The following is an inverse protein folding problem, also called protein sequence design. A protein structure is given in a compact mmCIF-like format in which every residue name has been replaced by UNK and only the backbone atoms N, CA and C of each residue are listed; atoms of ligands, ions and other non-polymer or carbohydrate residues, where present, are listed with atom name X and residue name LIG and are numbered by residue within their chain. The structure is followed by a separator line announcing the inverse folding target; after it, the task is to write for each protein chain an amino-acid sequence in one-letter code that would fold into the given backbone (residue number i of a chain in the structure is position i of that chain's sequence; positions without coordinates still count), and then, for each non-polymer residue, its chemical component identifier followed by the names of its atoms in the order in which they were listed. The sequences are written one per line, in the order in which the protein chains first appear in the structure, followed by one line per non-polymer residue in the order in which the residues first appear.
data_IF_057867885967
#
_entry.id   IF_057867885967
#
_cell.length_a   1.000
_cell.length_b   1.000
_cell.length_c   1.000
_cell.angle_alpha   90.00
_cell.angle_beta   90.00
_cell.angle_gamma   90.00
#
_symmetry.space_group_name_H-M   'P 1'
#
loop_
_entity.id
_entity.type
_entity.pdbx_description
1 polymer ?
#
# COMPACT_ATOMS: atom_id res chain seq x y z
N UNK A 1 2.19 10.98 9.75
CA UNK A 1 1.53 11.94 8.63
C UNK A 1 0.37 10.66 8.79
N UNK A 2 -0.67 11.56 8.45
CA UNK A 2 -1.88 10.50 8.25
C UNK A 2 -2.46 10.51 7.07
N UNK A 3 -3.10 9.55 5.99
CA UNK A 3 -3.06 8.86 4.75
C UNK A 3 -4.25 8.06 4.77
N UNK A 4 -5.24 8.70 4.28
CA UNK A 4 -6.32 7.64 3.34
C UNK A 4 -5.68 6.72 2.32
N UNK A 5 -5.54 5.34 2.50
CA UNK A 5 -5.41 3.76 1.65
C UNK A 5 -6.94 4.14 0.82
N UNK A 6 -7.44 4.59 -0.51
CA UNK A 6 -8.13 4.04 -0.94
C UNK A 6 -8.05 2.41 -1.66
N UNK A 7 -8.76 1.68 -1.28
CA UNK A 7 -8.61 0.10 -1.14
C UNK A 7 -9.27 -0.28 -2.93
N UNK A 8 -9.25 -1.20 -3.38
CA UNK A 8 -9.76 -1.54 -4.63
C UNK A 8 -10.37 -2.99 -4.28
N UNK A 9 -11.44 -3.48 -4.62
CA UNK A 9 -12.33 -4.71 -3.90
C UNK A 9 -11.33 -6.14 -3.41
N UNK A 10 -10.69 -6.19 -4.40
CA UNK A 10 -9.57 -7.56 -4.37
C UNK A 10 -8.46 -7.10 -3.33
N UNK A 11 -8.11 -5.76 -2.99
CA UNK A 11 -7.25 -5.43 -2.03
C UNK A 11 -7.84 -5.57 -0.75
N UNK A 12 -9.46 -5.20 -0.40
CA UNK A 12 -9.68 -5.40 0.35
C UNK A 12 -9.88 -6.40 0.87
N UNK A 13 -10.47 -7.33 0.34
CA UNK A 13 -10.48 -8.65 0.23
C UNK A 13 -9.08 -9.71 1.07
N UNK A 14 -7.91 -9.13 0.01
CA UNK A 14 -6.86 -9.70 0.62
C UNK A 14 -6.41 -9.01 1.95
N UNK A 15 -6.59 -7.83 2.26
CA UNK A 15 -6.02 -7.52 3.50
C UNK A 15 -7.09 -7.70 4.35
N UNK A 16 -8.31 -8.27 4.11
CA UNK A 16 -9.12 -8.75 5.39
C UNK A 16 -8.90 -10.13 5.58
N UNK A 17 -8.10 -10.71 4.44
CA UNK A 17 -8.08 -12.46 4.73
C UNK A 17 -6.98 -12.46 5.29
N UNK A 18 -5.44 -11.42 4.95
CA UNK A 18 -4.45 -11.29 6.12
C UNK A 18 -4.50 -10.71 7.33
N UNK A 19 -5.77 -10.08 7.80
CA UNK A 19 -5.89 -9.45 9.04
C UNK A 19 -6.54 -10.82 9.75
N UNK A 20 -7.05 -11.65 9.02
CA UNK A 20 -7.61 -12.65 9.74
C UNK A 20 -6.36 -13.83 10.11
N UNK A 21 -6.17 -14.13 9.29
CA UNK A 21 -5.25 -15.17 8.58
C UNK A 21 -3.72 -15.03 9.60
N UNK A 22 -3.42 -13.78 10.47
CA UNK A 22 -2.51 -13.35 11.46
C UNK A 22 -3.44 -12.69 12.88
N UNK A 23 -4.55 -13.02 12.93
CA UNK A 23 -5.23 -12.40 14.16
C UNK A 23 -5.10 -11.10 14.07
N UNK A 24 -4.69 -10.37 13.81
CA UNK A 24 -4.62 -8.67 13.63
C UNK A 24 -6.42 -8.02 13.98
N UNK A 25 -5.82 -7.17 14.63
CA UNK A 25 -6.88 -6.15 15.30
C UNK A 25 -7.63 -5.48 14.30
N UNK A 26 -6.98 -5.14 13.44
CA UNK A 26 -7.78 -4.29 12.32
C UNK A 26 -6.88 -4.48 10.94
N UNK A 27 -7.24 -3.38 10.20
CA UNK A 27 -6.09 -3.65 8.63
C UNK A 27 -5.30 -2.56 8.62
N UNK A 28 -5.36 -1.57 9.21
CA UNK A 28 -4.26 -0.67 9.27
C UNK A 28 -2.72 -1.36 9.94
N UNK A 29 -3.19 -2.15 11.33
CA UNK A 29 -2.03 -2.93 11.57
C UNK A 29 -1.40 -3.36 11.07
N UNK A 30 -2.26 -4.72 9.69
CA UNK A 30 -1.96 -4.92 8.83
C UNK A 30 -1.50 -4.22 7.94
N UNK A 31 -1.64 -3.57 7.50
CA UNK A 31 -0.70 -2.78 6.54
C UNK A 31 0.83 -2.07 7.39
N UNK A 32 0.60 -1.84 8.45
CA UNK A 32 2.11 -1.37 8.72
C UNK A 32 3.23 -3.00 8.85
N UNK A 33 2.42 -4.22 9.43
CA UNK A 33 3.25 -5.27 9.08
C UNK A 33 3.55 -5.39 7.91
N UNK A 34 2.73 -5.13 7.11
CA UNK A 34 3.00 -5.43 5.72
C UNK A 34 4.01 -4.79 4.81
N UNK A 35 4.28 -3.37 5.10
CA UNK A 35 4.76 -2.03 5.00
C UNK A 35 6.79 -2.60 5.52
N UNK A 36 6.26 -3.04 7.00
CA UNK A 36 8.01 -3.47 8.04
C UNK A 36 8.19 -4.40 6.80
N UNK A 37 7.39 -5.83 6.54
CA UNK A 37 8.07 -6.87 6.30
C UNK A 37 8.55 -6.29 4.73
N UNK A 38 8.11 -6.25 3.87
CA UNK A 38 9.20 -5.38 2.46
C UNK A 38 10.30 -5.11 3.13
N UNK A 39 10.43 -4.24 3.90
CA UNK A 39 10.94 -3.29 4.44
C UNK A 39 12.35 -3.79 4.82
N UNK A 40 12.06 -4.74 5.43
CA UNK A 40 13.29 -6.05 6.11
C UNK A 40 13.98 -6.73 5.48
N UNK A 41 12.65 -7.32 4.60
CA UNK A 41 13.47 -8.47 3.56
C UNK A 41 14.10 -7.91 2.57
N UNK A 42 14.26 -5.97 2.23
CA UNK A 42 14.57 -5.33 1.15
C UNK A 42 13.99 -6.05 -0.20
N UNK A 43 12.35 -6.15 0.24
CA UNK A 43 11.79 -6.50 -1.10
C UNK A 43 11.32 -5.44 -1.77
N UNK A 44 11.42 -4.29 -1.93
CA UNK A 44 11.16 -2.61 -2.14
C UNK A 44 10.68 -2.44 -3.44
N UNK A 45 11.64 -3.22 -4.75
CA UNK A 45 11.99 -3.55 -5.78
C UNK A 45 10.58 -4.68 -6.60
N UNK A 46 10.30 -5.82 -5.27
CA UNK A 46 9.43 -6.52 -6.20
C UNK A 46 7.83 -6.15 -5.90
N UNK A 47 7.46 -5.19 -5.23
CA UNK A 47 6.17 -4.89 -4.60
C UNK A 47 5.62 -4.23 -6.07
N UNK A 48 6.02 -4.34 -7.15
CA UNK A 48 5.31 -4.06 -8.15
C UNK A 48 5.07 -4.79 -9.47
N UNK A 49 5.63 -6.27 -9.16
CA UNK A 49 6.21 -7.64 -9.74
C UNK A 49 6.04 -7.36 -11.57
N UNK A 50 5.16 -8.29 -12.45
CA UNK A 50 5.23 -8.07 -13.88
C UNK A 50 4.14 -7.12 -13.56
N UNK A 51 2.90 -7.08 -12.80
CA UNK A 51 1.27 -6.52 -12.97
C UNK A 51 1.56 -5.04 -12.17
N UNK A 52 2.23 -4.73 -13.05
CA UNK A 52 1.86 -3.00 -13.05
C UNK A 52 0.27 -2.30 -12.71
N UNK A 53 -0.72 -2.58 -13.27
CA UNK A 53 -2.52 -2.63 -13.05
C UNK A 53 -2.87 -3.87 -13.65
N UNK A 54 -4.05 -4.36 -12.51
CA UNK A 54 -4.39 -5.44 -13.80
C UNK A 54 -6.15 -5.20 -13.25
N UNK A 55 -6.77 -5.32 -14.12
CA UNK A 55 -8.41 -4.99 -13.99
C UNK A 55 -8.43 -3.31 -13.60
N UNK A 56 -9.89 -3.18 -14.29
CA UNK A 56 -10.47 -2.05 -15.01
C UNK A 56 -10.50 -1.35 -13.07
N UNK A 57 -10.44 0.25 -13.18
CA UNK A 57 -10.59 0.97 -12.14
C UNK A 57 -11.91 1.25 -11.60
N UNK A 58 -12.52 0.29 -11.71
CA UNK A 58 -13.95 0.01 -10.65
C UNK A 58 -13.73 -0.08 -9.16
N UNK A 59 -13.46 0.84 -8.79
CA UNK A 59 -13.74 1.39 -6.87
C UNK A 59 -14.77 1.16 -6.12
N UNK A 60 -15.18 -0.09 -5.61
CA UNK A 60 -16.01 0.58 -3.99
C UNK A 60 -14.70 1.60 -3.37
N UNK A 61 -15.14 2.74 -3.55
CA UNK A 61 -14.68 3.57 -2.84
C UNK A 61 -14.31 3.26 -1.13
N UNK A 62 -13.37 2.22 -0.66
CA UNK A 62 -13.57 1.74 0.69
C UNK A 62 -12.08 2.39 0.84
N UNK A 63 -11.96 3.53 2.34
CA UNK A 63 -10.50 3.88 2.81
C UNK A 63 -10.42 3.41 4.23
N UNK A 64 -9.21 3.11 4.45
CA UNK A 64 -8.53 2.76 5.48
C UNK A 64 -7.67 3.90 5.91
N UNK A 65 -7.89 4.35 6.82
CA UNK A 65 -6.78 5.70 7.30
C UNK A 65 -6.12 4.98 8.04
N UNK A 66 -4.53 5.45 8.12
CA UNK A 66 -3.10 5.05 8.69
C UNK A 66 -2.91 6.18 8.93
N UNK A 67 -1.34 5.56 10.22
CA UNK A 67 -0.92 6.67 10.65
C UNK A 67 0.82 6.60 10.50
N UNK A 68 1.59 6.92 9.36
CA UNK A 68 2.95 6.73 9.19
C UNK A 68 3.72 7.75 9.73
N UNK A 69 4.77 7.24 10.21
CA UNK A 69 5.88 7.74 10.52
C UNK A 69 6.93 8.42 9.41
N UNK A 70 7.53 9.59 9.85
CA UNK A 70 8.45 10.56 8.66
C UNK A 70 9.36 9.23 8.19
N UNK A 71 10.48 8.91 8.53
CA UNK A 71 10.95 7.64 8.32
C UNK A 71 10.17 6.65 7.20
N UNK A 72 9.11 5.75 7.63
CA UNK A 72 7.99 5.16 6.62
C UNK A 72 7.74 5.97 5.75
N UNK A 73 7.61 7.36 5.83
CA UNK A 73 7.18 7.95 4.85
C UNK A 73 7.87 8.46 3.94
N UNK A 74 9.21 8.73 4.37
CA UNK A 74 10.35 8.93 2.82
C UNK A 74 10.94 7.75 2.39
N UNK A 75 11.12 6.62 2.74
CA UNK A 75 11.58 5.62 2.35
C UNK A 75 10.13 5.49 1.53
N UNK A 76 8.72 5.15 0.99
CA UNK A 76 7.94 4.74 0.70
C UNK A 76 8.02 6.28 -0.75
N UNK A 77 8.06 7.39 -0.28
CA UNK A 77 8.44 7.90 -1.44
C UNK A 77 10.00 7.87 -2.32
N UNK A 78 10.74 7.22 -1.51
CA UNK A 78 11.73 6.96 -2.32
C UNK A 78 11.75 5.67 -3.64
N UNK A 79 11.00 4.65 -3.01
CA UNK A 79 10.13 3.79 -4.03
C UNK A 79 9.32 4.56 -4.98
N UNK A 80 8.33 5.29 -4.88
CA UNK A 80 7.73 6.31 -5.66
C UNK A 80 8.75 6.90 -6.40
N UNK A 81 10.00 7.67 -6.76
CA UNK A 81 10.90 7.97 -7.24
C UNK A 81 11.64 7.26 -8.26
N UNK A 82 11.27 5.92 -7.97
CA UNK A 82 12.48 5.14 -8.74
C UNK A 82 11.47 4.74 -9.87
N UNK A 83 10.43 4.99 -9.98
CA UNK A 83 9.56 4.34 -11.14
C UNK A 83 8.97 5.69 -11.60
N UNK A 84 9.00 5.39 -12.86
CA UNK A 84 8.18 6.43 -13.72
C UNK A 84 6.66 6.32 -13.79
N UNK A 85 6.23 6.77 -12.65
CA UNK A 85 4.91 7.30 -12.51
C UNK A 85 4.60 8.40 -12.94
N UNK A 86 2.87 8.77 -13.34
CA UNK A 86 2.30 9.91 -13.86
C UNK A 86 2.61 10.70 -12.28
N UNK A 87 2.22 11.57 -12.58
CA UNK A 87 2.38 12.69 -11.71
C UNK A 87 0.92 12.43 -11.00
N UNK A 88 1.08 12.32 -9.52
CA UNK A 88 -0.11 12.30 -9.14
C UNK A 88 -0.80 13.82 -8.40
N UNK A 89 -2.18 13.62 -7.83
CA UNK A 89 -2.30 15.09 -7.70
C UNK A 89 -2.11 15.25 -6.27
N UNK A 90 -1.52 14.71 -5.36
CA UNK A 90 -0.73 14.88 -4.22
C UNK A 90 -0.14 13.96 -3.39
N UNK A 91 0.79 14.44 -2.40
CA UNK A 91 1.76 13.03 -2.03
C UNK A 91 1.34 12.21 -1.28
N UNK A 92 -0.35 12.19 -0.75
CA UNK A 92 -0.95 11.37 0.09
C UNK A 92 -1.23 10.26 -1.11
N UNK A 93 -1.98 10.35 -2.69
CA UNK A 93 -1.91 9.44 -3.47
C UNK A 93 -0.85 8.80 -3.93
N UNK A 94 -0.12 9.24 -4.25
CA UNK A 94 1.66 9.17 -4.05
C UNK A 94 1.82 7.17 -3.23
N UNK A 95 1.67 8.25 -1.50
CA UNK A 95 2.17 6.99 -0.71
C UNK A 95 0.97 6.34 -0.79
N UNK A 96 -0.37 6.31 -0.93
CA UNK A 96 -1.82 5.33 -1.24
C UNK A 96 -1.16 4.47 -2.51
N UNK A 97 -0.57 4.95 -3.35
CA UNK A 97 -0.65 3.95 -4.46
C UNK A 97 0.82 3.21 -4.20
N UNK A 98 1.74 2.99 -3.83
CA UNK A 98 2.86 2.32 -3.43
C UNK A 98 1.90 1.09 -2.20
N UNK A 99 1.17 1.61 -1.36
CA UNK A 99 1.00 1.07 -0.28
C UNK A 99 -0.14 0.07 -0.45
N UNK A 100 -0.99 0.71 -1.45
CA UNK A 100 -1.76 -0.61 -2.62
C UNK A 100 -1.11 -1.42 -3.23
N UNK A 101 -0.02 -1.49 -3.83
CA UNK A 101 0.77 -2.21 -4.73
C UNK A 101 1.52 -3.15 -3.63
N UNK A 102 1.93 -2.72 -2.55
CA UNK A 102 2.69 -3.93 -1.26
C UNK A 102 1.44 -4.64 -0.43
N UNK A 103 0.25 -4.34 -0.68
CA UNK A 103 -0.81 -5.23 -0.12
C UNK A 103 -0.99 -6.36 -1.60
N UNK A 104 -0.44 -6.10 -2.67
CA UNK A 104 -0.94 -6.58 -3.73
C UNK A 104 0.19 -7.74 -4.07
N UNK A 105 1.04 -7.73 -2.92
CA UNK A 105 2.56 -8.63 -3.06
C UNK A 105 2.28 -9.61 -2.22
#
# INVERSE_FOLDING_TARGET
MKVNITLKDPQKECLDKVTSDLSLENNEKTIHKLIHGIFELNQNDDVFGDYRCVGDCYSTEQSVEIELDDETVSKIKGIFQKYDFDDYDSEEEEISKIIRSMINF
#
